data_IF_564688555308
#
_entry.id   IF_564688555308
#
_cell.length_a   1.000
_cell.length_b   1.000
_cell.length_c   1.000
_cell.angle_alpha   90.00
_cell.angle_beta   90.00
_cell.angle_gamma   90.00
#
_symmetry.space_group_name_H-M   'P 1'
#
loop_
_entity.id
_entity.type
_entity.pdbx_description
1 polymer ?
#
# COMPACT_ATOMS: atom_id res chain seq x y z
N UNK A 1 11.35 6.37 2.75
CA UNK A 1 10.96 6.02 2.25
C UNK A 1 11.11 4.37 1.39
N UNK A 2 9.97 3.49 1.35
CA UNK A 2 11.29 2.71 1.36
C UNK A 2 9.72 1.26 0.28
N UNK A 3 9.95 0.71 -0.68
CA UNK A 3 9.42 0.04 -2.06
C UNK A 3 9.24 -1.50 -1.10
N UNK A 4 8.22 -1.86 -0.57
CA UNK A 4 8.05 -3.45 -0.16
C UNK A 4 7.00 -4.16 -1.12
N UNK A 5 7.20 -5.20 -1.41
CA UNK A 5 6.07 -6.64 -2.00
C UNK A 5 5.77 -6.71 -1.03
N UNK A 6 4.06 -6.77 -1.06
CA UNK A 6 3.47 -8.01 -0.48
C UNK A 6 2.52 -8.58 -1.13
N UNK A 7 2.13 -9.71 -0.30
CA UNK A 7 0.94 -10.84 -0.92
C UNK A 7 -0.48 -10.20 -0.16
N UNK A 8 -1.10 -10.13 -1.57
CA UNK A 8 -2.89 -10.32 -0.89
C UNK A 8 -3.35 -11.15 -0.37
N UNK A 9 -2.84 -11.90 -0.09
CA UNK A 9 -2.97 -13.53 0.81
C UNK A 9 -2.68 -14.41 1.00
N UNK A 10 -1.75 -15.01 2.26
CA UNK A 10 -1.18 -16.11 2.23
C UNK A 10 -1.04 -17.23 1.84
N UNK A 11 -0.48 -18.03 1.22
CA UNK A 11 -0.81 -19.48 0.45
C UNK A 11 -1.02 -20.45 1.62
N UNK A 12 -1.68 -20.19 3.02
CA UNK A 12 -2.07 -20.92 3.76
C UNK A 12 -2.07 -20.26 5.12
N UNK A 13 -3.36 -19.95 5.96
CA UNK A 13 -3.37 -18.99 7.11
C UNK A 13 -4.60 -20.21 8.22
N UNK A 14 -4.44 -19.87 8.80
CA UNK A 14 -4.96 -20.58 10.02
C UNK A 14 -6.04 -19.25 10.35
N UNK A 15 -7.41 -19.91 10.79
CA UNK A 15 -8.03 -18.81 11.45
C UNK A 15 -8.94 -19.57 12.33
N UNK A 16 -9.24 -18.95 13.59
CA UNK A 16 -9.48 -19.33 14.66
C UNK A 16 -11.32 -19.17 14.64
N UNK A 17 -12.21 -19.53 14.42
CA UNK A 17 -13.82 -19.24 13.71
C UNK A 17 -14.25 -19.72 14.85
N UNK A 18 -15.05 -18.80 15.68
CA UNK A 18 -16.52 -19.20 15.97
C UNK A 18 -17.58 -20.07 16.39
N UNK A 19 -18.46 -20.97 16.52
CA UNK A 19 -19.15 -22.42 15.94
C UNK A 19 -19.93 -21.07 14.89
N UNK A 20 -20.57 -19.85 15.16
CA UNK A 20 -21.20 -18.89 14.26
C UNK A 20 -20.60 -18.18 13.55
N UNK A 21 -19.30 -18.30 12.79
CA UNK A 21 -18.42 -17.44 12.06
C UNK A 21 -18.77 -18.29 10.80
N UNK A 22 -19.00 -16.99 9.87
CA UNK A 22 -18.98 -17.57 8.67
C UNK A 22 -17.60 -17.86 7.86
N UNK A 23 -17.30 -19.23 7.46
CA UNK A 23 -15.98 -19.07 6.54
C UNK A 23 -15.32 -18.11 5.95
N UNK A 24 -13.88 -17.72 6.17
CA UNK A 24 -13.21 -17.13 5.95
C UNK A 24 -13.58 -16.91 3.92
N UNK A 25 -13.69 -16.26 3.80
CA UNK A 25 -14.16 -15.96 2.04
C UNK A 25 -12.77 -15.72 1.45
N UNK A 26 -11.97 -16.27 0.64
CA UNK A 26 -10.82 -16.67 -0.13
C UNK A 26 -11.49 -16.50 -1.51
N UNK A 27 -11.09 -15.47 -2.48
CA UNK A 27 -11.28 -14.50 -3.58
C UNK A 27 -10.07 -15.37 -4.33
N UNK A 28 -9.04 -16.18 -4.00
CA UNK A 28 -7.78 -16.59 -5.03
C UNK A 28 -8.13 -18.23 -4.86
N UNK A 29 -8.29 -18.62 -5.38
CA UNK A 29 -8.41 -20.59 -5.37
C UNK A 29 -7.05 -21.42 -5.41
N UNK A 30 -6.43 -20.72 -6.36
CA UNK A 30 -4.46 -20.80 -6.66
C UNK A 30 -3.48 -20.50 -5.81
N UNK A 31 -2.77 -21.12 -5.46
CA UNK A 31 -1.16 -20.53 -4.91
C UNK A 31 -0.46 -19.96 -5.62
N UNK A 32 -0.64 -20.32 -7.21
CA UNK A 32 0.04 -19.62 -8.26
C UNK A 32 -0.78 -18.02 -8.80
N UNK A 33 -1.71 -17.86 -8.35
CA UNK A 33 -1.79 -16.70 -8.93
C UNK A 33 -2.60 -15.57 -7.50
N UNK A 34 -2.04 -15.93 -6.40
CA UNK A 34 -1.93 -14.92 -5.14
C UNK A 34 -1.00 -13.82 -6.18
N UNK A 35 -2.14 -12.74 -6.02
CA UNK A 35 -0.69 -11.53 -6.65
C UNK A 35 -0.06 -10.64 -5.24
N UNK A 36 1.37 -10.60 -5.74
CA UNK A 36 1.99 -9.84 -5.75
C UNK A 36 2.00 -8.58 -5.84
N UNK A 37 1.55 -7.29 -5.06
CA UNK A 37 1.93 -6.35 -5.08
C UNK A 37 2.29 -5.36 -4.38
N UNK A 38 3.19 -4.24 -5.24
CA UNK A 38 4.19 -3.51 -4.39
C UNK A 38 3.68 -2.23 -3.59
N UNK A 39 3.83 -1.96 -2.48
CA UNK A 39 4.06 -0.58 -1.65
C UNK A 39 4.74 0.34 -1.79
N UNK A 40 4.85 2.03 -1.71
CA UNK A 40 5.19 2.71 -1.60
C UNK A 40 5.30 2.99 -0.12
N UNK A 41 6.03 2.77 0.94
CA UNK A 41 5.53 2.73 2.24
C UNK A 41 6.35 4.07 2.62
N UNK A 42 5.90 5.02 3.48
CA UNK A 42 6.44 6.37 3.61
C UNK A 42 5.99 6.62 5.39
N UNK A 43 7.02 6.58 5.78
CA UNK A 43 6.86 6.90 7.69
C UNK A 43 8.51 8.02 8.33
N UNK A 44 7.82 8.24 9.21
CA UNK A 44 8.54 9.21 9.87
C UNK A 44 9.14 8.68 11.64
N UNK A 45 10.00 9.22 12.18
CA UNK A 45 10.07 8.87 13.22
C UNK A 45 8.90 9.15 13.77
N UNK A 46 8.39 8.06 15.08
CA UNK A 46 7.55 9.01 15.97
C UNK A 46 7.85 9.58 16.62
N UNK A 47 7.59 10.48 17.22
CA UNK A 47 7.62 11.32 18.52
C UNK A 47 6.31 11.28 19.74
N UNK A 48 7.38 11.23 20.98
CA UNK A 48 6.03 11.10 22.06
C UNK A 48 6.60 12.66 22.90
N UNK A 49 5.59 13.13 23.54
CA UNK A 49 5.89 13.93 24.58
C UNK A 49 4.97 13.26 26.02
N UNK A 50 5.65 13.66 27.00
CA UNK A 50 5.34 13.26 28.46
C UNK A 50 4.51 11.29 28.21
N UNK A 51 4.94 10.70 27.49
CA UNK A 51 4.56 9.66 27.58
C UNK A 51 3.65 9.15 26.49
N UNK A 52 3.12 9.82 25.66
CA UNK A 52 2.10 10.20 24.82
C UNK A 52 2.26 10.28 23.64
N UNK A 53 1.91 9.69 22.54
CA UNK A 53 2.65 9.48 21.33
C UNK A 53 1.47 10.63 20.67
N UNK A 54 2.66 11.82 20.61
CA UNK A 54 1.72 12.83 19.33
C UNK A 54 1.80 12.77 18.17
N UNK A 55 2.47 11.71 17.39
CA UNK A 55 3.00 11.51 16.20
C UNK A 55 3.38 10.14 16.05
N UNK A 56 2.53 9.30 15.19
CA UNK A 56 3.32 8.03 15.68
C UNK A 56 4.22 7.61 14.14
N UNK A 57 4.08 8.84 12.92
CA UNK A 57 5.14 8.89 12.09
C UNK A 57 4.33 7.99 10.82
N UNK A 58 3.09 7.76 10.82
CA UNK A 58 2.63 6.99 9.62
C UNK A 58 2.14 7.81 8.85
N UNK A 59 2.53 7.52 7.69
CA UNK A 59 2.28 8.69 7.06
C UNK A 59 1.44 8.14 5.84
N UNK A 60 1.98 7.35 5.27
CA UNK A 60 0.89 6.00 4.47
C UNK A 60 1.47 5.29 3.37
N UNK A 61 0.56 4.21 2.90
CA UNK A 61 1.25 2.91 2.03
C UNK A 61 0.79 3.34 0.89
N UNK A 62 1.06 3.71 -0.35
CA UNK A 62 0.18 3.78 -1.57
C UNK A 62 1.29 2.41 -2.49
N UNK A 63 -0.07 1.38 -2.54
CA UNK A 63 -0.25 0.33 -3.78
C UNK A 63 0.37 1.07 -5.16
N UNK A 64 1.46 0.56 -5.49
CA UNK A 64 1.77 0.87 -6.62
C UNK A 64 1.12 -0.44 -7.82
N UNK A 65 -0.08 -0.12 -8.20
CA UNK A 65 -0.84 -0.55 -9.48
C UNK A 65 -1.48 0.14 -10.55
N UNK A 66 -1.70 -0.58 -11.30
CA UNK A 66 -2.87 -0.26 -12.37
C UNK A 66 -4.03 -0.74 -12.40
N UNK A 67 -5.03 0.47 -12.81
CA UNK A 67 -6.44 0.21 -13.15
C UNK A 67 -6.42 -0.19 -14.50
N UNK A 68 -6.79 -1.66 -14.97
CA UNK A 68 -6.92 -2.29 -16.20
C UNK A 68 -8.33 -2.48 -16.42
N UNK A 69 -9.14 -2.67 -18.13
CA UNK A 69 -9.77 -3.08 -17.92
C UNK A 69 -9.73 -4.73 -18.02
N UNK A 70 -11.07 -5.49 -17.79
CA UNK A 70 -10.87 -6.74 -17.89
C UNK A 70 -10.77 -7.78 -19.16
N UNK A 71 -9.88 -7.56 -20.14
CA UNK A 71 -9.65 -8.07 -21.61
C UNK A 71 -10.86 -9.41 -21.74
N UNK A 72 -10.74 -10.47 -21.04
CA UNK A 72 -11.39 -11.39 -20.90
C UNK A 72 -12.46 -11.50 -19.76
N UNK A 73 -13.46 -12.17 -19.75
CA UNK A 73 -14.53 -12.32 -18.14
C UNK A 73 -14.08 -13.74 -17.75
N UNK A 74 -14.20 -13.91 -16.70
CA UNK A 74 -13.93 -15.32 -15.65
C UNK A 74 -15.05 -15.77 -14.75
N UNK A 75 -15.46 -16.75 -14.01
CA UNK A 75 -16.46 -16.94 -13.26
C UNK A 75 -16.48 -15.06 -11.98
N UNK A 76 -15.01 -14.77 -11.97
CA UNK A 76 -14.89 -13.94 -10.72
C UNK A 76 -14.86 -12.20 -11.57
N UNK A 77 -15.19 -12.05 -13.04
CA UNK A 77 -14.65 -11.05 -13.10
C UNK A 77 -15.49 -10.73 -14.57
N UNK A 78 -16.05 -9.49 -14.63
CA UNK A 78 -16.75 -8.99 -16.35
C UNK A 78 -15.92 -9.06 -17.36
N UNK A 79 -16.09 -8.91 -17.82
CA UNK A 79 -15.26 -8.27 -19.53
C UNK A 79 -15.39 -6.97 -19.53
N UNK A 80 -14.67 -5.90 -19.54
CA UNK A 80 -14.54 -4.39 -18.73
C UNK A 80 -14.83 -4.02 -17.79
N UNK A 81 -15.01 -4.89 -16.74
CA UNK A 81 -14.61 -4.60 -15.53
C UNK A 81 -13.29 -4.05 -15.36
N UNK A 82 -13.19 -3.10 -14.13
CA UNK A 82 -11.67 -2.06 -13.39
C UNK A 82 -11.10 -3.65 -12.55
N UNK A 83 -9.92 -4.02 -13.11
CA UNK A 83 -9.16 -4.66 -12.24
C UNK A 83 -7.54 -4.18 -12.39
N UNK A 84 -7.22 -4.01 -11.28
CA UNK A 84 -5.75 -3.82 -10.31
C UNK A 84 -5.10 -4.79 -10.87
N UNK A 85 -4.13 -4.41 -11.58
CA UNK A 85 -2.93 -5.34 -11.36
C UNK A 85 -1.96 -4.42 -11.02
N UNK A 86 -0.90 -5.09 -10.50
CA UNK A 86 0.76 -4.39 -10.00
C UNK A 86 1.23 -4.09 -11.72
N UNK A 87 1.97 -3.09 -11.23
CA UNK A 87 2.92 -2.59 -12.23
C UNK A 87 3.94 -3.82 -11.91
N UNK A 88 4.71 -3.96 -13.42
CA UNK A 88 5.04 -4.73 -14.06
C UNK A 88 6.81 -4.46 -13.46
N UNK A 89 7.37 -3.28 -13.79
CA UNK A 89 8.15 -2.20 -13.97
C UNK A 89 8.03 -1.25 -13.47
N UNK A 90 8.43 -1.01 -12.32
CA UNK A 90 8.31 0.45 -11.49
C UNK A 90 9.82 1.51 -12.39
N UNK A 91 9.44 2.24 -13.26
CA UNK A 91 10.58 3.45 -13.68
C UNK A 91 10.61 4.59 -12.69
N UNK A 92 11.58 5.38 -13.25
CA UNK A 92 11.42 6.34 -12.31
C UNK A 92 10.72 7.73 -12.18
N UNK A 93 9.78 7.51 -13.57
CA UNK A 93 8.61 8.53 -13.45
C UNK A 93 7.15 8.43 -12.79
N UNK A 94 7.25 6.84 -12.69
CA UNK A 94 6.08 6.40 -11.91
C UNK A 94 6.53 7.10 -10.45
N UNK A 95 7.49 6.50 -9.91
CA UNK A 95 7.95 6.72 -8.66
C UNK A 95 7.89 8.34 -8.39
N UNK A 96 8.27 9.00 -9.31
CA UNK A 96 8.49 10.34 -9.38
C UNK A 96 6.71 11.07 -9.63
N UNK A 97 6.10 10.68 -10.26
CA UNK A 97 4.77 10.87 -10.41
C UNK A 97 4.07 10.50 -9.16
N UNK A 98 4.09 9.22 -8.19
CA UNK A 98 3.70 9.15 -6.72
C UNK A 98 4.14 10.23 -5.78
N UNK A 99 5.35 10.23 -5.85
CA UNK A 99 6.12 11.29 -5.13
C UNK A 99 5.08 12.70 -4.84
N UNK A 100 5.24 13.26 -6.30
CA UNK A 100 3.99 14.23 -6.60
C UNK A 100 2.97 14.58 -5.68
N UNK A 101 2.39 13.27 -6.46
CA UNK A 101 0.81 13.70 -6.42
C UNK A 101 0.17 12.55 -5.42
N UNK A 102 1.22 11.90 -4.42
CA UNK A 102 0.61 11.04 -3.66
C UNK A 102 1.48 11.38 -1.91
N UNK A 103 2.40 11.02 -2.55
CA UNK A 103 3.43 11.50 -0.96
C UNK A 103 3.79 12.85 -0.77
N UNK A 104 3.84 13.57 -1.01
CA UNK A 104 4.29 14.81 -0.56
C UNK A 104 2.68 15.35 0.10
N UNK A 105 1.89 15.16 -0.64
CA UNK A 105 0.58 16.03 -0.15
C UNK A 105 -0.18 15.01 1.06
N UNK A 106 0.40 13.75 1.28
CA UNK A 106 0.44 13.20 2.62
C UNK A 106 1.23 13.47 3.87
N UNK A 107 2.63 13.87 3.48
CA UNK A 107 3.38 14.33 4.20
C UNK A 107 2.74 15.61 4.76
N UNK A 108 2.35 16.22 4.07
CA UNK A 108 1.63 17.71 4.09
C UNK A 108 0.43 17.50 4.94
N UNK A 109 -0.46 17.23 5.33
CA UNK A 109 -1.69 16.49 5.36
C UNK A 109 -1.64 16.34 6.82
N UNK A 110 -0.59 15.34 7.12
CA UNK A 110 -0.03 14.35 8.25
C UNK A 110 1.03 15.21 9.52
N UNK A 111 1.86 16.06 8.68
CA UNK A 111 3.00 16.76 9.25
C UNK A 111 2.65 17.45 10.82
N UNK A 112 3.04 17.57 11.86
CA UNK A 112 3.04 18.11 13.35
C UNK A 112 3.03 19.60 12.88
N UNK A 113 2.14 20.20 13.37
CA UNK A 113 2.22 21.66 13.16
C UNK A 113 3.32 22.55 13.35
N UNK A 114 3.73 21.66 14.48
CA UNK A 114 5.11 22.64 14.91
C UNK A 114 6.02 22.69 14.72
N UNK A 115 5.74 21.81 13.25
CA UNK A 115 7.45 22.08 12.37
C UNK A 115 6.80 22.41 11.17
N UNK A 116 5.96 23.30 11.13
CA UNK A 116 5.28 23.47 8.99
C UNK A 116 6.22 24.66 8.55
N UNK A 117 7.24 24.92 9.48
CA UNK A 117 8.45 25.84 9.06
C UNK A 117 9.62 25.59 9.18
N UNK A 118 10.09 24.01 9.38
CA UNK A 118 11.07 23.73 9.50
C UNK A 118 11.07 22.56 7.94
N UNK A 119 12.51 22.63 7.61
CA UNK A 119 13.00 21.66 5.91
C UNK A 119 12.55 20.51 6.65
N UNK A 120 11.62 19.70 5.77
CA UNK A 120 11.58 18.55 5.58
C UNK A 120 12.77 17.37 5.05
N UNK A 121 13.03 16.59 5.17
CA UNK A 121 14.45 15.64 4.14
C UNK A 121 13.71 14.04 4.24
N UNK A 122 14.18 14.02 2.99
CA UNK A 122 12.83 12.55 2.62
C UNK A 122 14.04 12.22 2.22
N UNK A 123 14.38 10.70 3.36
CA UNK A 123 15.13 9.57 3.18
C UNK A 123 14.96 8.59 1.64
N UNK A 124 15.28 8.44 0.63
CA UNK A 124 15.60 6.80 0.20
C UNK A 124 16.72 6.15 -0.46
N UNK A 125 16.47 5.06 -1.05
CA UNK A 125 17.44 4.11 -1.27
C UNK A 125 18.13 4.75 -2.56
N UNK A 126 19.46 4.37 -3.15
CA UNK A 126 19.66 4.52 -4.41
C UNK A 126 19.32 4.04 -5.34
N UNK A 127 18.47 2.89 -5.33
CA UNK A 127 17.73 1.73 -6.26
C UNK A 127 17.40 2.34 -7.75
#
# INVERSE_FOLDING_TARGET
>A
IDEKWFYLSQKSERYYLLPDEDEPHRTCKNKNYIPRIMFLCVCARPRFRNGECVFDGKIGCFPLVTLEQAIRGSQNRLRGEQVIKPIQSINREVIRDFMINRVLPAIRAKWPREDVHKPIFIQQDNA
#
